data_IF_173947565919
#
_entry.id   IF_173947565919
#
_cell.length_a   1.000
_cell.length_b   1.000
_cell.length_c   1.000
_cell.angle_alpha   90.00
_cell.angle_beta   90.00
_cell.angle_gamma   90.00
#
_symmetry.space_group_name_H-M   'P 1'
#
loop_
_entity.id
_entity.type
_entity.pdbx_description
1 polymer ?
#
# COMPACT_ATOMS: atom_id res chain seq x y z
N UNK A 1 12.84 -7.07 17.32
CA UNK A 1 12.93 -5.00 17.32
C UNK A 1 12.48 -5.30 19.03
N UNK A 2 13.60 -4.68 19.79
CA UNK A 2 13.42 -4.33 21.15
C UNK A 2 12.61 -3.47 21.78
N UNK A 3 11.73 -3.25 22.11
CA UNK A 3 10.44 -1.90 22.65
C UNK A 3 11.44 -0.57 22.77
N UNK A 4 12.30 0.54 22.06
CA UNK A 4 12.34 1.68 22.88
C UNK A 4 11.85 2.22 23.91
N UNK A 5 12.24 2.34 25.31
CA UNK A 5 11.74 3.71 25.90
C UNK A 5 11.68 4.69 26.16
N UNK A 6 12.04 5.46 24.60
CA UNK A 6 12.74 6.56 24.70
C UNK A 6 11.44 7.61 24.63
N UNK A 7 11.10 8.29 25.68
CA UNK A 7 9.65 9.08 25.66
C UNK A 7 9.98 10.61 24.61
N UNK A 8 11.09 10.67 23.93
CA UNK A 8 10.88 11.82 22.58
C UNK A 8 11.05 10.81 21.30
N UNK A 9 10.67 9.87 21.40
CA UNK A 9 10.85 8.85 20.08
C UNK A 9 10.51 7.47 20.25
N UNK A 10 8.84 7.67 20.52
CA UNK A 10 7.93 6.07 20.75
C UNK A 10 7.96 5.41 19.52
N UNK A 11 8.72 5.23 18.62
CA UNK A 11 8.42 4.50 17.37
C UNK A 11 7.47 3.43 17.70
N UNK A 12 7.11 2.79 18.57
CA UNK A 12 6.34 1.54 18.70
C UNK A 12 6.12 1.51 20.31
N UNK A 13 4.46 1.79 20.85
CA UNK A 13 3.94 1.35 21.59
C UNK A 13 3.78 -0.15 22.28
N UNK A 14 3.56 -0.56 23.32
CA UNK A 14 3.50 -2.17 23.82
C UNK A 14 1.90 -2.46 23.38
N UNK A 15 1.09 -1.48 23.71
CA UNK A 15 -0.40 -1.66 23.72
C UNK A 15 -0.83 -1.70 21.79
N UNK A 16 0.52 -1.53 20.90
CA UNK A 16 0.10 -1.57 19.81
C UNK A 16 0.53 -3.16 18.93
N UNK A 17 -0.29 -4.00 18.43
CA UNK A 17 -0.33 -5.11 17.95
C UNK A 17 -0.16 -5.20 16.45
N UNK A 18 0.84 -5.58 15.71
CA UNK A 18 0.79 -5.56 14.22
C UNK A 18 -0.55 -6.68 13.73
N UNK A 19 -1.16 -6.27 12.53
CA UNK A 19 -2.31 -7.05 12.16
C UNK A 19 -2.45 -7.60 10.79
N UNK A 20 -1.66 -5.93 10.29
CA UNK A 20 -1.50 -6.32 8.46
C UNK A 20 -0.39 -5.37 7.93
N UNK A 21 0.95 -6.76 7.41
CA UNK A 21 2.10 -5.56 6.60
C UNK A 21 1.72 -5.62 5.04
N UNK A 22 2.56 -4.55 4.46
CA UNK A 22 3.08 -5.16 3.15
C UNK A 22 4.33 -6.55 3.14
N UNK A 23 4.74 -6.71 1.95
CA UNK A 23 5.94 -7.88 1.76
C UNK A 23 6.84 -7.41 2.39
N UNK A 24 7.64 -5.87 2.25
CA UNK A 24 8.57 -5.32 2.43
C UNK A 24 8.74 -5.06 4.64
N UNK A 25 7.69 -5.05 4.41
CA UNK A 25 7.40 -4.28 6.37
C UNK A 25 7.34 -3.28 6.68
N UNK A 26 7.54 -2.14 5.35
CA UNK A 26 7.74 -0.86 5.77
C UNK A 26 6.67 0.15 5.93
N UNK A 27 5.17 -0.82 5.63
CA UNK A 27 3.99 -0.26 5.75
C UNK A 27 3.04 -1.24 6.19
N UNK A 28 2.35 -1.02 7.27
CA UNK A 28 1.18 -1.94 7.75
C UNK A 28 0.11 -0.93 8.48
N UNK A 29 -0.79 -1.69 9.35
CA UNK A 29 -1.81 -1.43 10.43
C UNK A 29 -1.72 -2.24 11.81
N UNK A 30 -2.06 -1.58 13.09
CA UNK A 30 -1.83 -2.47 13.95
C UNK A 30 -3.10 -2.25 14.68
N UNK A 31 -3.31 -2.47 15.54
CA UNK A 31 -4.55 -2.89 17.01
C UNK A 31 -4.01 -1.37 18.01
N UNK A 32 -4.87 -0.73 18.41
CA UNK A 32 -4.69 -0.30 19.65
C UNK A 32 -4.98 -1.18 20.43
N UNK A 33 -4.56 -1.91 21.61
CA UNK A 33 -5.64 -2.68 22.53
C UNK A 33 -6.15 -2.10 23.51
N UNK A 34 -5.72 -0.45 23.83
CA UNK A 34 -6.03 0.05 24.67
C UNK A 34 -7.32 0.71 24.38
N UNK A 35 -7.49 1.31 22.90
CA UNK A 35 -8.80 2.06 22.46
C UNK A 35 -9.46 0.85 21.48
N UNK A 36 -8.95 0.08 21.15
CA UNK A 36 -9.74 -0.86 20.09
C UNK A 36 -9.46 -0.52 18.77
N UNK A 37 -8.97 0.55 18.79
CA UNK A 37 -9.26 1.68 17.09
C UNK A 37 -7.68 0.96 16.18
N UNK A 38 -7.77 1.03 15.00
CA UNK A 38 -6.44 0.46 14.23
C UNK A 38 -5.69 1.81 13.53
N UNK A 39 -4.34 1.61 13.89
CA UNK A 39 -3.63 2.55 13.15
C UNK A 39 -2.97 1.88 11.96
N UNK A 40 -2.06 2.99 11.45
CA UNK A 40 -1.03 2.63 10.68
C UNK A 40 0.59 3.12 10.42
N UNK A 41 1.66 1.90 10.33
CA UNK A 41 2.50 2.83 10.53
C UNK A 41 3.37 2.91 9.17
N UNK A 42 4.30 4.01 8.56
CA UNK A 42 5.25 3.87 8.00
C UNK A 42 6.86 4.07 7.85
N UNK A 43 7.28 3.00 7.20
CA UNK A 43 8.73 4.05 7.90
C UNK A 43 9.04 5.27 7.81
N UNK A 44 9.86 5.62 8.58
CA UNK A 44 10.43 7.41 8.33
C UNK A 44 8.92 8.38 9.07
N UNK A 45 8.20 7.56 9.24
CA UNK A 45 7.34 8.50 9.92
C UNK A 45 6.06 8.11 11.25
N UNK A 46 5.92 8.75 12.16
CA UNK A 46 5.41 8.43 12.87
C UNK A 46 4.05 7.88 12.84
N UNK A 47 3.84 6.75 13.63
CA UNK A 47 2.79 6.08 13.37
C UNK A 47 1.12 6.86 13.55
N UNK A 48 -0.11 6.66 12.84
CA UNK A 48 -1.01 7.30 12.78
C UNK A 48 -1.67 6.53 13.66
N UNK A 49 -2.41 7.20 14.83
CA UNK A 49 -3.32 5.99 15.56
C UNK A 49 -4.67 6.58 15.19
N UNK A 50 -6.19 5.54 14.79
CA UNK A 50 -7.13 5.99 14.69
C UNK A 50 -7.64 6.50 13.59
N UNK A 51 -7.27 5.66 12.72
CA UNK A 51 -7.23 5.37 11.18
C UNK A 51 -8.87 4.81 11.07
N UNK A 52 -9.29 3.58 11.84
CA UNK A 52 -10.51 3.04 11.74
C UNK A 52 -10.93 3.57 13.50
N UNK A 53 -12.10 3.64 14.01
CA UNK A 53 -12.88 3.42 15.12
C UNK A 53 -12.69 1.75 15.38
N UNK A 54 -12.41 1.01 15.08
CA UNK A 54 -12.89 -0.59 15.55
C UNK A 54 -12.12 -1.48 14.47
N UNK A 55 -11.48 -2.74 14.84
CA UNK A 55 -11.72 -3.65 13.89
C UNK A 55 -12.88 -4.31 13.06
N UNK A 56 -13.61 -4.53 13.48
CA UNK A 56 -14.87 -4.25 12.42
C UNK A 56 -15.16 -3.08 11.20
N UNK A 57 -14.76 -2.04 11.85
CA UNK A 57 -14.55 -1.03 10.82
C UNK A 57 -13.81 -0.80 9.70
N UNK A 58 -12.21 -1.65 10.29
CA UNK A 58 -11.46 -1.95 9.17
C UNK A 58 -12.11 -3.47 8.50
N UNK A 59 -12.41 -3.92 8.69
CA UNK A 59 -12.31 -5.55 8.22
C UNK A 59 -13.70 -5.36 7.46
N UNK A 60 -14.89 -4.71 7.40
CA UNK A 60 -16.07 -3.96 6.73
C UNK A 60 -15.49 -3.00 5.65
N UNK A 61 -15.13 -2.20 6.09
CA UNK A 61 -14.35 -1.50 5.08
C UNK A 61 -13.50 -2.10 4.16
N UNK A 62 -12.92 -3.17 3.70
CA UNK A 62 -12.16 -4.29 2.79
C UNK A 62 -13.06 -5.23 2.71
N UNK A 63 -14.24 -5.65 3.14
CA UNK A 63 -15.39 -6.62 2.43
C UNK A 63 -15.94 -5.43 1.43
N UNK A 64 -16.42 -4.55 2.16
CA UNK A 64 -16.53 -3.29 0.79
C UNK A 64 -15.85 -3.02 -0.58
N UNK A 65 -14.58 -3.05 0.10
CA UNK A 65 -14.15 -2.79 -1.24
C UNK A 65 -14.11 -3.95 -1.84
N UNK A 66 -14.31 -5.13 -1.94
CA UNK A 66 -13.83 -6.07 -2.35
C UNK A 66 -15.05 -6.66 -3.25
N UNK A 67 -16.58 -6.44 -2.78
CA UNK A 67 -17.73 -6.48 -3.30
C UNK A 67 -17.99 -5.46 -4.15
N UNK A 68 -16.94 -4.19 -4.48
CA UNK A 68 -17.02 -3.23 -5.51
C UNK A 68 -18.40 -2.10 -5.01
N UNK A 69 -18.49 -1.99 -3.78
CA UNK A 69 -19.16 -1.37 -2.75
C UNK A 69 -18.32 0.28 -2.59
N UNK A 70 -18.39 1.52 -4.13
CA UNK A 70 -17.34 1.84 -3.85
C UNK A 70 -17.72 3.03 -2.64
N UNK A 71 -16.65 2.86 -1.55
CA UNK A 71 -16.47 3.51 -0.71
C UNK A 71 -15.14 4.61 -0.74
N UNK A 72 -15.77 5.95 -0.91
CA UNK A 72 -14.81 6.81 -1.45
C UNK A 72 -13.79 7.33 -1.07
N UNK A 73 -13.06 6.25 -0.57
CA UNK A 73 -11.78 6.44 -0.07
C UNK A 73 -10.08 5.73 -0.66
N UNK A 74 -10.95 4.93 -1.62
CA UNK A 74 -9.72 4.65 -2.58
C UNK A 74 -8.82 5.48 -3.20
N UNK A 75 -8.59 6.83 -2.44
CA UNK A 75 -8.13 7.90 -3.72
C UNK A 75 -6.54 8.19 -2.62
N UNK A 76 -6.64 7.67 -1.58
CA UNK A 76 -5.17 8.13 -0.78
C UNK A 76 -4.04 7.12 -0.90
N UNK A 77 -4.45 5.84 -1.33
CA UNK A 77 -3.18 4.91 -1.45
C UNK A 77 -2.91 4.65 -3.16
N UNK A 78 -3.48 5.14 -4.27
CA UNK A 78 -3.20 4.55 -5.55
C UNK A 78 -2.23 6.16 -5.82
N UNK A 79 -0.99 6.37 -4.90
CA UNK A 79 -0.01 7.04 -5.47
C UNK A 79 1.08 6.17 -6.35
N UNK A 80 0.70 5.19 -6.94
CA UNK A 80 1.86 4.70 -8.23
C UNK A 80 1.49 6.11 -9.51
N UNK A 81 3.34 6.14 -9.60
CA UNK A 81 3.54 7.20 -10.55
C UNK A 81 2.27 7.07 -11.34
N UNK A 82 1.93 8.00 -12.22
CA UNK A 82 0.58 7.90 -12.92
C UNK A 82 0.97 8.12 -14.01
N UNK A 83 2.18 8.27 -14.44
CA UNK A 83 2.70 7.56 -16.03
C UNK A 83 2.53 6.05 -16.41
N UNK A 84 2.40 4.97 -15.94
CA UNK A 84 1.43 3.94 -16.10
C UNK A 84 0.17 3.92 -16.66
N UNK A 85 -0.53 5.01 -16.10
CA UNK A 85 -1.95 4.99 -16.91
C UNK A 85 -1.96 6.02 -18.07
N UNK A 86 -0.47 6.88 -18.71
CA UNK A 86 -0.44 7.89 -19.54
C UNK A 86 0.12 6.63 -21.03
N UNK A 87 0.33 7.42 -22.21
CA UNK A 87 0.40 7.39 -23.60
C UNK A 87 1.56 6.74 -23.49
N UNK A 88 2.74 6.82 -22.75
CA UNK A 88 3.60 6.19 -22.43
C UNK A 88 4.10 4.91 -21.76
N UNK A 89 2.75 4.22 -20.81
CA UNK A 89 2.52 3.34 -20.43
C UNK A 89 1.77 2.24 -21.69
N UNK A 90 1.18 2.90 -22.37
CA UNK A 90 0.50 2.13 -23.82
C UNK A 90 1.63 2.02 -24.69
N UNK A 91 2.88 2.45 -25.00
CA UNK A 91 3.64 2.38 -25.50
C UNK A 91 4.85 1.55 -25.09
N UNK A 92 4.95 1.32 -23.90
CA UNK A 92 5.49 -0.25 -23.17
C UNK A 92 5.05 -1.09 -23.08
N UNK A 93 2.74 -1.27 -23.13
CA UNK A 93 2.52 -2.17 -22.96
C UNK A 93 2.66 -3.05 -24.53
N UNK A 94 2.62 -2.08 -25.23
CA UNK A 94 2.72 -2.26 -27.24
C UNK A 94 3.50 -3.42 -27.50
N UNK A 95 5.04 -2.76 -27.09
CA UNK A 95 6.27 -3.09 -27.43
C UNK A 95 6.54 -4.51 -26.44
N UNK A 96 6.27 -5.00 -25.04
CA UNK A 96 6.26 -5.70 -24.51
C UNK A 96 5.42 -7.08 -24.93
N UNK A 97 4.44 -6.79 -25.36
CA UNK A 97 3.62 -7.53 -26.01
C UNK A 97 4.19 -8.30 -27.55
N UNK A 98 4.72 -7.37 -28.13
CA UNK A 98 5.33 -7.79 -29.52
C UNK A 98 6.74 -8.27 -28.86
N UNK A 99 7.20 -8.27 -27.76
CA UNK A 99 8.47 -9.21 -27.07
C UNK A 99 7.98 -10.24 -26.93
N UNK A 100 6.46 -10.71 -26.49
CA UNK A 100 6.37 -12.06 -25.90
C UNK A 100 6.49 -11.57 -24.17
N UNK A 101 6.16 -10.67 -23.75
CA UNK A 101 5.80 -10.71 -22.19
C UNK A 101 4.55 -10.88 -22.13
N UNK A 102 4.08 -11.09 -21.27
CA UNK A 102 2.47 -10.82 -20.19
C UNK A 102 2.46 -9.69 -19.66
N UNK A 103 1.76 -8.75 -20.30
CA UNK A 103 1.51 -7.44 -19.21
C UNK A 103 -0.37 -7.27 -19.51
N UNK A 104 -0.93 -6.56 -18.27
CA UNK A 104 -2.09 -5.99 -18.40
C UNK A 104 -2.53 -4.93 -18.96
N UNK A 105 -3.95 -5.36 -19.59
CA UNK A 105 -4.12 -3.84 -20.73
C UNK A 105 -4.48 -3.18 -19.28
N UNK A 106 -4.69 -3.06 -18.67
CA UNK A 106 -4.76 -1.97 -17.92
C UNK A 106 -3.66 -1.97 -16.20
N UNK A 107 -3.82 -0.90 -15.78
CA UNK A 107 -3.01 -0.56 -14.14
C UNK A 107 -1.56 -0.72 -14.50
N UNK A 108 -0.96 -0.87 -13.09
CA UNK A 108 0.85 -0.94 -13.50
C UNK A 108 1.94 -2.13 -13.93
N UNK A 109 2.58 -1.08 -14.70
CA UNK A 109 3.10 -2.02 -15.31
C UNK A 109 4.30 -2.79 -14.46
N UNK A 110 5.09 -4.05 -14.72
CA UNK A 110 6.26 -4.79 -13.62
C UNK A 110 7.29 -3.54 -14.11
N UNK A 111 8.20 -3.66 -13.15
CA UNK A 111 9.58 -2.94 -13.53
C UNK A 111 10.24 -2.96 -14.38
N UNK A 112 10.82 -4.89 -14.38
CA UNK A 112 11.22 -5.44 -15.00
C UNK A 112 11.51 -5.32 -16.70
N UNK A 113 9.80 -4.85 -17.08
CA UNK A 113 8.98 -4.26 -18.44
C UNK A 113 10.05 -3.48 -18.83
N UNK A 114 9.71 -2.52 -18.06
CA UNK A 114 9.87 -1.01 -18.21
C UNK A 114 11.62 -1.20 -18.52
N UNK A 115 12.48 -1.34 -17.24
CA UNK A 115 13.94 -1.41 -17.65
C UNK A 115 14.31 -2.06 -19.24
N UNK A 116 13.62 -3.11 -19.47
CA UNK A 116 13.94 -3.86 -20.24
C UNK A 116 13.55 -2.93 -21.72
N UNK A 117 12.39 -1.96 -21.57
CA UNK A 117 12.01 -1.36 -22.75
C UNK A 117 12.75 -0.11 -22.54
N UNK A 118 13.23 0.37 -21.54
CA UNK A 118 14.32 1.57 -21.42
C UNK A 118 15.70 0.89 -21.88
N UNK A 119 15.77 -0.49 -22.02
CA UNK A 119 17.70 -0.82 -22.43
C UNK A 119 17.59 -1.26 -24.08
N UNK A 120 15.96 -1.11 -24.37
CA UNK A 120 15.59 -1.27 -26.17
C UNK A 120 15.47 -0.29 -26.58
N UNK A 121 15.50 1.15 -26.41
CA UNK A 121 15.75 1.82 -27.00
C UNK A 121 17.11 2.80 -27.64
#
# INVERSE_FOLDING_TARGET
MEPSDDPDYPSWRQEWVPIAAESDGFYGRFLNTRTGSIGSWTEGSYPEEGKFPSLFAFVQDAADHLEGVSSDNARETAGGPMRDRGPEGEAIRLWARANGYLVNDKGRIPAFIREAYEASL
#
